data_IF_808290052588
#
_entry.id   IF_808290052588
#
_cell.length_a   1.000
_cell.length_b   1.000
_cell.length_c   1.000
_cell.angle_alpha   90.00
_cell.angle_beta   90.00
_cell.angle_gamma   90.00
#
_symmetry.space_group_name_H-M   'P 1'
#
loop_
_entity.id
_entity.type
_entity.pdbx_description
1 polymer ?
#
# COMPACT_ATOMS: atom_id res chain seq x y z
N UNK A 1 4.41 31.34 -20.64
CA UNK A 1 5.01 30.19 -19.44
C UNK A 1 5.51 29.17 -19.96
N UNK A 2 6.79 28.66 -19.43
CA UNK A 2 7.17 27.63 -20.31
C UNK A 2 6.37 26.37 -19.79
N UNK A 3 5.86 25.58 -20.90
CA UNK A 3 5.11 24.37 -20.40
C UNK A 3 5.71 23.56 -20.32
N UNK A 4 5.27 22.72 -18.53
CA UNK A 4 6.06 21.79 -18.31
C UNK A 4 6.14 20.70 -18.74
N UNK A 5 7.01 19.51 -19.24
CA UNK A 5 6.86 18.75 -19.73
C UNK A 5 6.30 17.62 -19.18
N UNK A 6 4.88 17.19 -19.31
CA UNK A 6 3.64 15.61 -19.19
C UNK A 6 4.50 14.94 -18.32
N UNK A 7 5.68 14.78 -18.25
CA UNK A 7 6.83 13.33 -17.93
C UNK A 7 6.57 13.25 -16.43
N UNK A 8 6.86 14.55 -16.32
CA UNK A 8 7.12 14.68 -14.56
C UNK A 8 6.04 13.62 -13.45
N UNK A 9 6.07 12.84 -13.40
CA UNK A 9 5.16 12.21 -12.55
C UNK A 9 5.12 12.60 -11.29
N UNK A 10 4.66 13.67 -10.63
CA UNK A 10 4.24 14.03 -9.34
C UNK A 10 4.03 13.07 -8.51
N UNK A 11 5.02 12.89 -7.47
CA UNK A 11 4.57 11.77 -6.91
C UNK A 11 3.52 12.54 -5.40
N UNK A 12 2.54 11.13 -5.31
CA UNK A 12 1.73 12.09 -4.35
C UNK A 12 2.01 11.55 -3.07
N UNK A 13 2.30 12.01 -2.32
CA UNK A 13 2.72 11.87 -0.66
C UNK A 13 2.58 12.59 0.25
N UNK A 14 1.80 11.92 1.73
CA UNK A 14 1.43 12.53 2.44
C UNK A 14 2.50 12.37 3.91
N UNK A 15 2.67 13.59 4.54
CA UNK A 15 3.30 13.71 5.38
C UNK A 15 2.88 13.48 6.97
N UNK A 16 3.62 12.23 7.74
CA UNK A 16 3.16 11.84 9.48
C UNK A 16 3.33 12.80 9.89
N UNK A 17 2.62 13.17 10.65
CA UNK A 17 3.00 14.21 11.95
C UNK A 17 3.03 13.55 13.30
N UNK A 18 3.87 13.12 14.04
CA UNK A 18 3.50 12.67 15.15
C UNK A 18 3.24 13.78 16.06
N UNK A 19 2.27 13.29 17.07
CA UNK A 19 1.44 14.04 17.96
C UNK A 19 2.66 15.16 18.91
N UNK A 20 3.68 15.19 19.10
CA UNK A 20 4.64 16.27 19.82
C UNK A 20 5.19 16.82 18.95
N UNK A 21 5.60 16.88 17.39
CA UNK A 21 5.52 17.60 16.57
C UNK A 21 4.41 18.53 15.41
N UNK A 22 3.36 18.50 16.67
CA UNK A 22 2.07 19.44 15.70
C UNK A 22 1.80 20.60 16.18
N UNK A 23 1.79 21.88 15.15
CA UNK A 23 1.84 22.67 15.30
C UNK A 23 0.38 23.43 15.88
N UNK A 24 0.23 24.11 16.31
CA UNK A 24 -1.24 24.86 16.77
C UNK A 24 -2.11 24.79 15.57
N UNK A 25 -3.30 24.02 15.55
CA UNK A 25 -4.00 23.92 14.17
C UNK A 25 -3.83 22.83 13.36
N UNK A 26 -3.01 22.02 13.42
CA UNK A 26 -2.43 20.70 12.48
C UNK A 26 -3.44 19.74 13.16
N UNK A 27 -4.29 18.92 12.26
CA UNK A 27 -4.97 17.47 12.70
C UNK A 27 -4.58 16.34 12.84
N UNK A 28 -4.01 16.13 14.02
CA UNK A 28 -3.66 14.80 14.03
C UNK A 28 -4.13 13.40 12.85
N UNK A 29 -3.19 12.99 12.24
CA UNK A 29 -3.88 11.49 11.62
C UNK A 29 -2.57 10.72 11.66
N UNK A 30 -3.46 9.43 11.60
CA UNK A 30 -1.59 8.37 11.58
C UNK A 30 -1.96 8.04 10.50
N UNK A 31 -0.76 7.28 9.95
CA UNK A 31 0.02 6.54 8.66
C UNK A 31 -1.33 5.60 7.81
N UNK A 32 -1.94 5.22 8.87
CA UNK A 32 -3.39 3.99 8.13
C UNK A 32 -4.07 5.44 7.36
N UNK A 33 -4.58 6.48 8.14
CA UNK A 33 -5.43 7.16 7.93
C UNK A 33 -5.34 8.12 6.56
N UNK A 34 -3.78 8.59 6.62
CA UNK A 34 -2.72 9.16 5.23
C UNK A 34 -2.63 8.04 4.11
N UNK A 35 -2.73 6.87 4.41
CA UNK A 35 -2.66 5.92 3.10
C UNK A 35 -4.05 5.97 2.67
N UNK A 36 -5.25 5.55 3.44
CA UNK A 36 -6.54 5.82 2.70
C UNK A 36 -6.95 6.81 2.30
N UNK A 37 -6.56 8.18 2.42
CA UNK A 37 -6.58 9.50 1.45
C UNK A 37 -5.79 9.27 0.23
N UNK A 38 -4.82 9.04 0.77
CA UNK A 38 -3.51 8.93 -0.88
C UNK A 38 -4.75 7.84 -1.53
N UNK A 39 -4.96 6.81 -1.35
CA UNK A 39 -5.69 6.06 -1.75
C UNK A 39 -7.26 6.67 -2.62
N UNK A 40 -7.93 7.35 -1.83
CA UNK A 40 -9.00 8.41 -2.40
C UNK A 40 -8.75 9.26 -3.76
N UNK A 41 -7.02 10.27 -3.13
CA UNK A 41 -6.99 10.74 -4.42
C UNK A 41 -6.27 10.52 -6.02
N UNK A 42 -5.78 9.05 -5.30
CA UNK A 42 -5.34 8.26 -6.68
C UNK A 42 -6.43 8.19 -7.10
N UNK A 43 -7.93 7.21 -7.04
CA UNK A 43 -8.85 7.36 -7.78
C UNK A 43 -9.59 8.15 -7.78
N UNK A 44 -9.77 9.43 -7.48
CA UNK A 44 -10.26 10.91 -8.10
C UNK A 44 -9.39 11.12 -9.47
N UNK A 45 -8.07 10.78 -9.11
CA UNK A 45 -7.10 11.69 -11.00
C UNK A 45 -7.21 10.32 -11.65
N UNK A 46 -8.47 9.16 -11.11
CA UNK A 46 -8.99 8.46 -12.52
C UNK A 46 -7.50 7.54 -12.56
N UNK A 47 -6.55 6.45 -11.64
CA UNK A 47 -5.73 5.80 -11.28
C UNK A 47 -6.64 4.49 -11.59
N UNK A 48 -6.34 3.59 -12.34
CA UNK A 48 -6.81 2.08 -12.30
C UNK A 48 -6.22 1.27 -11.52
N UNK A 49 -6.23 1.11 -10.21
CA UNK A 49 -5.33 0.75 -8.88
C UNK A 49 -5.73 -1.09 -9.48
N UNK A 50 -4.65 -1.76 -9.81
CA UNK A 50 -5.27 -3.09 -9.97
C UNK A 50 -5.18 -3.84 -8.18
N UNK A 51 -4.09 -4.21 -7.87
CA UNK A 51 -3.23 -4.09 -6.31
C UNK A 51 -2.85 -3.07 -5.49
N UNK A 52 -3.08 -3.37 -4.71
CA UNK A 52 -2.58 -2.79 -3.17
C UNK A 52 -1.51 -4.04 -2.16
N UNK A 53 0.34 -3.19 -2.58
CA UNK A 53 1.17 -3.69 -1.63
C UNK A 53 1.17 -3.31 -0.39
N UNK A 54 1.06 -4.02 0.73
CA UNK A 54 1.49 -3.61 2.18
C UNK A 54 2.38 -4.03 2.81
N UNK A 55 3.21 -2.88 4.09
CA UNK A 55 3.57 -3.55 5.05
C UNK A 55 2.64 -4.11 6.03
N UNK A 56 3.10 -4.54 6.97
CA UNK A 56 2.07 -5.52 7.98
C UNK A 56 1.57 -4.36 9.03
N UNK A 57 1.96 -2.65 8.71
CA UNK A 57 0.95 -1.84 9.83
C UNK A 57 -0.06 -1.37 9.23
N UNK A 58 -0.30 -1.75 7.93
CA UNK A 58 -1.38 -1.81 7.17
C UNK A 58 -2.11 -3.19 7.12
N UNK A 59 -1.50 -3.86 7.06
CA UNK A 59 -2.21 -5.48 6.94
C UNK A 59 -2.76 -5.65 8.31
N UNK A 60 -2.28 -5.33 9.85
CA UNK A 60 -2.99 -5.33 10.89
C UNK A 60 -4.30 -3.93 11.34
N UNK A 61 -4.29 -3.22 10.53
CA UNK A 61 -4.96 -2.15 10.52
C UNK A 61 -6.23 -2.25 9.22
N UNK A 62 -7.38 -2.56 10.77
CA UNK A 62 -8.70 -2.98 10.28
C UNK A 62 -9.24 -1.71 9.53
N UNK A 63 -8.90 -0.61 10.03
CA UNK A 63 -9.42 0.47 8.80
C UNK A 63 -9.03 0.42 7.99
N UNK A 64 -7.79 0.35 7.57
CA UNK A 64 -7.63 -0.19 6.07
C UNK A 64 -7.61 -0.75 5.20
N UNK A 65 -7.43 -1.52 5.60
CA UNK A 65 -8.39 -3.38 5.15
C UNK A 65 -9.70 -2.64 4.53
N UNK A 66 -10.60 -2.61 5.74
CA UNK A 66 -12.05 -2.06 5.66
C UNK A 66 -12.15 -0.86 4.50
N UNK A 67 -11.04 0.22 4.43
CA UNK A 67 -11.20 0.93 3.32
C UNK A 67 -10.82 0.31 2.16
N UNK A 68 -9.87 -0.61 2.18
CA UNK A 68 -9.49 -0.99 0.79
C UNK A 68 -10.36 -1.58 0.21
N UNK A 69 -11.49 -2.62 1.28
CA UNK A 69 -12.89 -3.51 0.87
C UNK A 69 -13.80 -2.83 0.13
N UNK A 70 -14.17 -2.10 0.93
CA UNK A 70 -15.22 -0.80 0.55
C UNK A 70 -14.97 -0.07 -0.98
N UNK A 71 -13.43 -0.43 -1.17
CA UNK A 71 -13.18 0.12 -2.72
C UNK A 71 -13.03 -0.78 -4.13
N UNK A 72 -13.47 -2.04 -3.13
CA UNK A 72 -13.14 -3.22 -3.86
C UNK A 72 -11.62 -3.30 -4.92
N UNK A 73 -10.68 -2.69 -4.17
CA UNK A 73 -9.35 -3.22 -4.58
C UNK A 73 -8.56 -4.00 -3.97
N UNK A 74 -8.17 -5.19 -5.03
CA UNK A 74 -7.26 -6.50 -4.59
C UNK A 74 -6.09 -5.78 -3.42
N UNK A 75 -5.59 -6.72 -2.38
CA UNK A 75 -4.78 -6.11 -1.42
C UNK A 75 -3.89 -7.57 -1.20
N UNK A 76 -2.64 -7.00 -1.29
CA UNK A 76 -1.35 -8.50 -0.56
C UNK A 76 -0.82 -7.59 0.45
N UNK A 77 -1.13 -7.80 2.24
CA UNK A 77 -0.40 -7.31 3.18
C UNK A 77 0.18 -8.03 3.78
N UNK A 78 1.55 -7.77 4.41
CA UNK A 78 1.97 -8.48 5.34
C UNK A 78 1.46 -8.52 6.78
N UNK A 79 1.72 -9.71 7.31
CA UNK A 79 1.07 -9.65 8.70
C UNK A 79 2.53 -10.26 9.49
N UNK A 80 2.15 -9.78 10.84
CA UNK A 80 3.68 -10.61 11.65
C UNK A 80 3.51 -11.77 12.36
N UNK A 81 3.97 -12.61 12.09
CA UNK A 81 4.15 -13.61 12.95
C UNK A 81 3.51 -13.93 13.85
N UNK A 82 3.32 -12.94 15.20
CA UNK A 82 2.56 -12.65 16.11
C UNK A 82 1.19 -12.64 16.32
N UNK A 83 1.00 -12.08 14.86
CA UNK A 83 -0.21 -11.58 14.67
C UNK A 83 -1.39 -12.56 14.44
N UNK A 84 -2.56 -12.76 15.44
CA UNK A 84 -3.39 -13.82 14.93
C UNK A 84 -4.61 -13.42 13.80
N UNK A 85 -4.58 -13.83 13.17
CA UNK A 85 -5.71 -13.57 12.31
C UNK A 85 -7.25 -14.74 11.98
N UNK A 86 -8.07 -14.41 12.46
CA UNK A 86 -9.67 -14.71 12.09
C UNK A 86 -9.77 -15.48 10.94
N UNK A 87 -9.90 -16.64 10.03
CA UNK A 87 -10.06 -17.14 8.83
C UNK A 87 -11.16 -17.33 8.78
N UNK A 88 -12.46 -17.02 7.77
CA UNK A 88 -13.18 -17.30 7.40
C UNK A 88 -13.62 -18.21 6.88
N UNK A 89 -14.73 -19.22 6.69
CA UNK A 89 -15.08 -20.16 5.64
C UNK A 89 -14.52 -19.71 4.40
N UNK A 90 -13.70 -21.47 3.89
CA UNK A 90 -12.78 -21.03 2.73
C UNK A 90 -11.71 -20.43 2.76
N UNK A 91 -11.24 -19.62 3.45
CA UNK A 91 -9.93 -19.14 4.22
C UNK A 91 -8.66 -20.30 4.21
N UNK A 92 -7.20 -19.94 3.94
CA UNK A 92 -6.94 -20.88 3.82
C UNK A 92 -5.09 -20.43 4.19
N UNK A 93 -4.12 -20.73 5.42
CA UNK A 93 -2.80 -20.61 5.55
C UNK A 93 -2.31 -21.46 4.01
N UNK A 94 -1.74 -20.98 3.50
CA UNK A 94 -0.95 -21.45 2.36
C UNK A 94 0.78 -21.29 2.71
N UNK A 95 1.25 -22.28 3.00
CA UNK A 95 2.83 -22.21 3.04
C UNK A 95 3.10 -22.37 1.83
N UNK A 96 4.30 -21.60 0.95
CA UNK A 96 4.70 -21.84 -0.32
C UNK A 96 6.12 -22.14 -0.59
N UNK A 97 6.76 -23.02 -1.03
CA UNK A 97 7.77 -23.54 -1.14
C UNK A 97 8.46 -22.67 -2.31
N UNK A 98 9.96 -21.68 -1.80
CA UNK A 98 10.22 -20.74 -2.23
C UNK A 98 10.47 -21.21 -4.23
N UNK A 99 9.68 -20.35 -5.15
CA UNK A 99 10.08 -20.49 -6.21
C UNK A 99 10.87 -19.52 -6.90
N UNK A 100 11.92 -20.11 -8.12
CA UNK A 100 12.33 -19.51 -8.65
C UNK A 100 11.58 -18.94 -9.69
N UNK A 101 11.74 -17.46 -9.92
CA UNK A 101 11.13 -16.42 -10.77
C UNK A 101 12.41 -15.80 -11.38
N UNK A 102 11.54 -15.21 -13.05
CA UNK A 102 12.69 -13.97 -13.28
C UNK A 102 12.41 -12.75 -13.41
N UNK A 103 13.38 -12.03 -12.40
CA UNK A 103 12.87 -10.72 -12.04
C UNK A 103 13.01 -9.77 -13.30
N UNK A 104 12.00 -9.63 -14.24
CA UNK A 104 12.68 -8.51 -14.94
C UNK A 104 12.29 -6.85 -14.54
N UNK A 105 13.99 -6.56 -15.02
CA UNK A 105 13.44 -5.14 -14.74
C UNK A 105 13.72 -4.35 -15.97
N UNK A 106 13.08 -3.28 -16.02
CA UNK A 106 13.69 -2.37 -17.43
C UNK A 106 15.55 -1.96 -17.43
N UNK A 107 15.60 -1.72 -16.48
CA UNK A 107 17.19 -1.19 -16.74
C UNK A 107 18.17 -2.14 -16.28
N UNK A 108 18.28 -3.82 -15.89
CA UNK A 108 18.97 -4.45 -15.41
C UNK A 108 19.01 -5.88 -16.57
N UNK A 109 19.59 -6.64 -16.66
CA UNK A 109 19.13 -8.03 -16.87
C UNK A 109 18.29 -8.56 -15.90
N UNK A 110 17.98 -9.41 -16.53
CA UNK A 110 17.09 -10.57 -15.44
C UNK A 110 17.93 -11.56 -14.39
N UNK A 111 17.46 -11.55 -13.44
CA UNK A 111 18.63 -12.12 -12.43
C UNK A 111 17.77 -13.42 -11.54
N UNK A 112 17.97 -14.79 -11.70
CA UNK A 112 17.27 -15.56 -10.79
C UNK A 112 16.83 -15.37 -9.64
N UNK A 113 15.61 -14.82 -8.79
CA UNK A 113 15.07 -14.64 -7.70
C UNK A 113 13.91 -15.45 -6.93
N UNK A 114 13.90 -15.85 -5.79
CA UNK A 114 13.52 -16.68 -5.16
C UNK A 114 11.84 -16.03 -4.18
N UNK A 115 10.59 -16.87 -4.28
CA UNK A 115 9.71 -15.64 -3.47
C UNK A 115 8.97 -17.14 -2.43
#
# INVERSE_FOLDING_TARGET
MPEVPNDFQQALFKIFKPKGCLNPGDIYQTKPQLAVEILRELKAFGFKIKLVLADSLYGESGDVIRALEQQELSLIVAIRSNHGVLMGPGQRVRYNQWKEYQQQLSYRQSEPRFN
#
